data_IF_459578531759
#
_entry.id   IF_459578531759
#
_cell.length_a   1.000
_cell.length_b   1.000
_cell.length_c   1.000
_cell.angle_alpha   90.00
_cell.angle_beta   90.00
_cell.angle_gamma   90.00
#
_symmetry.space_group_name_H-M   'P 1'
#
loop_
_entity.id
_entity.type
_entity.pdbx_description
1 polymer ?
#
# COMPACT_ATOMS: atom_id res chain seq x y z
N UNK A 1 -10.08 0.88 -13.47
CA UNK A 1 -8.96 1.69 -12.91
C UNK A 1 -7.48 2.17 -13.17
N UNK A 2 -7.09 0.86 -13.01
CA UNK A 2 -5.73 0.41 -13.37
C UNK A 2 -5.68 -0.85 -14.56
N UNK A 3 -4.61 -0.66 -15.01
CA UNK A 3 -4.05 -2.45 -15.66
C UNK A 3 -5.62 -1.97 -17.14
N UNK A 4 -6.10 -1.04 -17.39
CA UNK A 4 -6.85 -0.96 -19.09
C UNK A 4 -5.76 -0.60 -19.99
N UNK A 5 -6.19 -1.05 -21.09
CA UNK A 5 -5.78 -0.71 -22.39
C UNK A 5 -5.12 0.33 -22.71
N UNK A 6 -5.87 1.70 -22.21
CA UNK A 6 -5.42 3.00 -22.48
C UNK A 6 -4.92 3.77 -21.34
N UNK A 7 -4.98 3.15 -20.39
CA UNK A 7 -4.46 4.13 -18.91
C UNK A 7 -3.46 3.75 -18.62
N UNK A 8 -2.40 4.57 -18.30
CA UNK A 8 -0.98 5.08 -17.79
C UNK A 8 -0.46 4.18 -16.56
N UNK A 9 -1.94 3.89 -15.43
CA UNK A 9 -1.04 3.19 -14.26
C UNK A 9 -1.45 2.26 -14.15
N UNK A 10 -0.22 1.31 -14.73
CA UNK A 10 -0.37 0.01 -14.52
C UNK A 10 0.39 -0.79 -13.13
N UNK A 11 -0.08 -1.87 -12.34
CA UNK A 11 0.40 -2.44 -10.94
C UNK A 11 0.46 -4.24 -11.46
N UNK A 12 1.37 -4.13 -10.78
CA UNK A 12 1.23 -5.70 -10.86
C UNK A 12 0.34 -6.30 -9.59
N UNK A 13 0.18 -7.42 -9.83
CA UNK A 13 -0.81 -8.01 -8.60
C UNK A 13 -0.49 -7.44 -7.25
N UNK A 14 0.60 -8.11 -6.79
CA UNK A 14 0.91 -7.18 -5.20
C UNK A 14 0.38 -6.05 -4.79
N UNK A 15 1.04 -4.78 -6.01
CA UNK A 15 0.27 -3.28 -5.85
C UNK A 15 -0.78 -3.43 -5.54
N UNK A 16 -1.78 -3.77 -6.77
CA UNK A 16 -2.58 -3.77 -6.37
C UNK A 16 -3.75 -4.05 -5.62
N UNK A 17 -3.38 -5.60 -4.96
CA UNK A 17 -3.76 -6.40 -3.93
C UNK A 17 -3.72 -5.22 -2.61
N UNK A 18 -2.45 -4.73 -2.78
CA UNK A 18 -2.15 -3.55 -1.44
C UNK A 18 -2.87 -2.90 -1.32
N UNK A 19 -3.43 -2.09 -2.79
CA UNK A 19 -4.07 -0.89 -2.76
C UNK A 19 -5.61 -0.93 -2.49
N UNK A 20 -5.81 -2.25 -2.95
CA UNK A 20 -7.29 -2.82 -2.53
C UNK A 20 -7.71 -3.21 -1.12
N UNK A 21 -6.45 -3.43 -0.74
CA UNK A 21 -6.54 -3.79 1.18
C UNK A 21 -6.97 -2.16 0.84
N UNK A 22 -6.09 -1.34 1.12
CA UNK A 22 -6.39 0.05 2.00
C UNK A 22 -7.61 0.58 1.23
N UNK A 23 -7.76 0.67 0.10
CA UNK A 23 -8.90 0.82 0.04
C UNK A 23 -10.55 0.67 0.44
N UNK A 24 -10.28 -0.25 0.63
CA UNK A 24 -11.51 -1.22 1.54
C UNK A 24 -11.13 -1.10 3.26
N UNK A 25 -9.93 -0.85 3.87
CA UNK A 25 -10.03 -0.86 5.05
C UNK A 25 -8.99 0.25 5.77
N UNK A 26 -8.71 1.24 5.27
CA UNK A 26 -7.87 1.91 5.87
C UNK A 26 -6.37 1.83 5.43
N UNK A 27 -5.94 2.56 6.70
CA UNK A 27 -4.78 2.56 6.44
C UNK A 27 -3.88 1.16 7.62
N UNK A 28 -2.70 0.29 7.40
CA UNK A 28 -2.71 -0.84 7.44
C UNK A 28 -1.28 -1.15 7.54
N UNK A 29 -0.90 -1.95 9.09
CA UNK A 29 0.56 -2.12 8.45
C UNK A 29 1.18 -3.61 7.93
N UNK A 30 2.10 -3.87 7.13
CA UNK A 30 2.77 -4.68 6.29
C UNK A 30 2.08 -6.59 6.88
N UNK A 31 2.07 -6.27 8.00
CA UNK A 31 1.99 -7.55 8.58
C UNK A 31 0.35 -7.64 7.99
N UNK A 32 -0.59 -6.98 8.06
CA UNK A 32 -1.69 -7.09 8.58
C UNK A 32 -2.45 -6.91 6.86
N UNK A 33 -1.47 -6.61 6.11
CA UNK A 33 -1.25 -6.42 4.14
C UNK A 33 -1.21 -7.85 4.13
N UNK A 34 -0.18 -8.35 4.45
CA UNK A 34 0.04 -9.79 3.88
C UNK A 34 -0.90 -11.20 4.53
N UNK A 35 -1.73 -10.47 5.81
CA UNK A 35 -2.78 -11.56 5.92
C UNK A 35 -3.78 -11.26 5.04
N UNK A 36 -4.40 -9.78 4.72
CA UNK A 36 -5.27 -9.40 4.10
C UNK A 36 -6.04 -9.85 2.74
N UNK A 37 -4.60 -9.71 2.00
CA UNK A 37 -4.35 -9.77 0.65
C UNK A 37 -4.32 -11.15 0.00
N UNK A 38 -3.86 -12.43 0.69
CA UNK A 38 -3.80 -13.78 0.19
C UNK A 38 -4.76 -13.77 -0.49
N UNK A 39 -5.79 -13.70 -0.98
CA UNK A 39 -7.00 -14.02 -1.92
C UNK A 39 -6.83 -12.79 -3.04
N UNK A 40 -6.06 -12.00 -3.31
CA UNK A 40 -5.84 -11.06 -4.21
C UNK A 40 -4.21 -11.27 -4.66
N UNK A 41 -3.46 -11.18 -3.98
CA UNK A 41 -1.88 -11.60 -4.24
C UNK A 41 -1.41 -12.73 -3.62
N UNK A 42 -0.04 -13.17 -3.85
CA UNK A 42 0.62 -13.49 -2.67
C UNK A 42 2.37 -12.99 -2.37
N UNK A 43 2.47 -12.99 -1.36
CA UNK A 43 3.61 -12.49 -0.80
C UNK A 43 4.53 -13.83 0.09
N UNK A 44 5.86 -13.95 -0.45
CA UNK A 44 6.88 -14.58 0.30
C UNK A 44 7.00 -14.81 1.91
N UNK A 45 7.36 -13.20 2.14
CA UNK A 45 7.20 -12.99 3.38
C UNK A 45 6.84 -11.33 3.54
N UNK A 46 6.81 -10.65 4.69
CA UNK A 46 6.41 -9.47 5.30
C UNK A 46 7.38 -8.35 4.37
N UNK A 47 8.92 -8.66 4.33
CA UNK A 47 9.81 -7.67 3.90
C UNK A 47 9.49 -7.04 2.38
N UNK A 48 9.08 -8.35 1.49
CA UNK A 48 8.39 -8.50 0.03
C UNK A 48 6.94 -7.42 0.60
N UNK A 49 6.72 -7.23 0.95
CA UNK A 49 5.04 -6.41 1.27
C UNK A 49 6.26 -5.01 1.69
N UNK A 50 7.11 -5.12 2.57
CA UNK A 50 7.69 -3.52 2.80
C UNK A 50 8.47 -3.10 1.61
N UNK A 51 9.39 -3.94 0.62
CA UNK A 51 9.56 -3.53 -0.38
C UNK A 51 8.58 -3.17 -1.38
N UNK A 52 7.33 -3.20 -1.84
CA UNK A 52 6.27 -3.56 -2.47
C UNK A 52 5.82 -1.80 -2.27
N UNK A 53 5.71 -1.94 -1.26
CA UNK A 53 5.20 -0.49 -0.15
C UNK A 53 6.17 0.26 -0.56
N UNK A 54 7.44 0.15 -0.45
CA UNK A 54 8.25 1.31 -0.64
C UNK A 54 8.75 2.11 -1.88
N UNK A 55 8.19 0.73 -2.81
CA UNK A 55 8.26 1.10 -4.60
C UNK A 55 6.97 1.98 -4.70
N UNK A 56 5.69 1.88 -4.01
CA UNK A 56 4.67 2.46 -4.30
C UNK A 56 4.87 4.24 -3.80
N UNK A 57 5.75 4.00 -2.37
CA UNK A 57 5.97 5.84 -2.07
C UNK A 57 6.83 6.46 -2.86
N UNK A 58 7.47 5.56 -3.69
CA UNK A 58 8.89 6.41 -4.35
C UNK A 58 8.54 6.07 -6.25
N UNK A 59 7.39 6.38 -6.08
CA UNK A 59 7.16 6.22 -7.58
C UNK A 59 7.23 7.11 -8.28
N UNK A 60 7.59 7.22 -9.19
CA UNK A 60 8.47 8.90 -10.04
C UNK A 60 6.74 9.57 -10.61
N UNK A 61 5.85 8.93 -11.34
CA UNK A 61 4.87 9.98 -11.53
C UNK A 61 4.19 10.04 -10.12
N UNK A 62 4.13 9.84 -9.16
CA UNK A 62 3.69 10.44 -7.98
C UNK A 62 3.26 8.94 -6.91
N UNK A 63 3.40 9.46 -5.72
CA UNK A 63 3.68 8.67 -4.51
C UNK A 63 1.83 8.02 -4.68
N UNK A 64 1.39 6.56 -4.34
CA UNK A 64 0.21 6.39 -4.74
C UNK A 64 0.18 5.78 -3.07
N UNK A 65 1.00 5.50 -2.62
CA UNK A 65 0.79 5.21 -0.54
C UNK A 65 1.95 6.20 0.29
N UNK A 66 1.32 6.09 1.37
CA UNK A 66 2.67 7.11 2.33
C UNK A 66 2.36 6.17 3.68
N UNK A 67 3.64 6.22 4.11
CA UNK A 67 4.05 5.73 5.31
C UNK A 67 3.41 6.79 6.63
N UNK A 68 2.67 6.19 7.18
CA UNK A 68 2.73 6.88 8.51
C UNK A 68 3.28 6.73 9.59
N UNK A 69 3.47 7.85 10.79
CA UNK A 69 3.81 7.86 11.75
C UNK A 69 3.42 6.64 12.07
N UNK A 70 4.75 6.03 13.56
CA UNK A 70 4.45 4.78 14.34
C UNK A 70 3.82 5.01 15.50
N UNK A 71 2.60 4.56 15.74
CA UNK A 71 1.90 4.82 16.85
C UNK A 71 2.94 4.61 18.30
N UNK A 72 2.36 5.34 19.06
CA UNK A 72 3.42 5.04 20.49
C UNK A 72 2.74 3.64 20.77
N UNK A 73 4.24 2.81 21.19
CA UNK A 73 4.22 1.41 21.78
C UNK A 73 3.81 0.75 20.23
N UNK A 74 3.75 0.99 19.59
CA UNK A 74 3.52 -0.02 17.99
C UNK A 74 5.14 -0.66 17.62
N UNK A 75 5.43 -1.69 16.76
CA UNK A 75 6.27 -2.23 16.28
C UNK A 75 6.64 -1.41 15.06
N UNK A 76 5.92 -1.51 13.97
CA UNK A 76 5.72 -0.99 13.06
C UNK A 76 4.74 0.14 11.92
N UNK A 77 5.04 0.64 11.42
CA UNK A 77 4.16 1.69 10.87
C UNK A 77 3.26 0.83 9.99
N UNK A 78 1.41 1.90 10.21
CA UNK A 78 0.69 1.73 9.11
C UNK A 78 0.87 2.69 7.81
N UNK A 79 0.41 2.18 6.58
CA UNK A 79 0.53 2.71 5.23
C UNK A 79 -0.97 2.79 4.98
N UNK A 80 -0.99 4.35 4.31
CA UNK A 80 -2.47 4.37 3.77
C UNK A 80 -2.32 4.88 2.11
N UNK A 81 -2.74 4.81 1.30
CA UNK A 81 -3.03 5.35 -0.33
C UNK A 81 -3.66 6.58 -0.21
N UNK A 82 -3.16 7.11 -1.32
CA UNK A 82 -3.56 8.77 -1.50
C UNK A 82 -4.50 8.74 -2.83
N UNK A 83 -5.07 7.73 -3.14
CA UNK A 83 -6.19 7.86 -4.59
C UNK A 83 -7.15 8.18 -3.81
N UNK A 84 -7.94 9.42 -2.35
CA UNK A 84 -8.66 10.09 -1.93
C UNK A 84 -7.95 11.41 -1.57
N UNK A 85 -7.04 11.94 -2.07
CA UNK A 85 -6.11 13.31 -1.77
C UNK A 85 -5.14 12.96 -0.69
N UNK A 86 -4.84 13.64 -0.29
CA UNK A 86 -3.54 13.78 0.92
C UNK A 86 -3.74 13.53 2.48
N UNK A 87 -3.11 12.51 2.35
CA UNK A 87 -2.93 12.21 4.27
C UNK A 87 -2.18 12.81 5.09
N UNK A 88 -3.41 13.41 5.92
CA UNK A 88 -2.48 14.38 6.91
C UNK A 88 -1.47 13.37 8.03
N UNK A 89 -0.01 13.20 7.80
CA UNK A 89 0.42 12.33 8.34
C UNK A 89 1.05 12.93 9.98
N UNK A 90 0.49 14.11 10.17
CA UNK A 90 0.92 14.94 11.59
C UNK A 90 -0.30 14.81 12.67
N UNK A 91 -1.02 13.64 12.52
CA UNK A 91 -2.24 12.83 13.67
C UNK A 91 -1.52 11.63 14.19
#
# INVERSE_FOLDING_TARGET
FCNTEFGDLKLTEQEKGIVCCMLLRGAQTPGEIRTRTNRLATFHDVKEVETVLEHLASEEKGPLVVKLPREAGKRESRYMHLFCGDVDASE
#
